data_IF_621389402847
#
_entry.id   IF_621389402847
#
_cell.length_a   1.000
_cell.length_b   1.000
_cell.length_c   1.000
_cell.angle_alpha   90.00
_cell.angle_beta   90.00
_cell.angle_gamma   90.00
#
_symmetry.space_group_name_H-M   'P 1'
#
loop_
_entity.id
_entity.type
_entity.pdbx_description
1 polymer ?
#
# COMPACT_ATOMS: atom_id res chain seq x y z
N UNK A 1 10.38 37.49 -15.86
CA UNK A 1 11.31 36.33 -14.70
C UNK A 1 12.55 35.83 -14.98
N UNK A 2 13.74 35.97 -14.12
CA UNK A 2 14.91 35.71 -15.07
C UNK A 2 15.42 34.36 -15.19
N UNK A 3 16.01 34.16 -16.16
CA UNK A 3 16.48 32.71 -16.55
C UNK A 3 16.99 32.15 -15.12
N UNK A 4 17.51 32.53 -14.28
CA UNK A 4 18.26 31.63 -13.39
C UNK A 4 17.61 31.37 -12.44
N UNK A 5 16.13 32.05 -12.36
CA UNK A 5 14.74 31.17 -11.57
C UNK A 5 13.83 30.08 -12.60
N UNK A 6 14.17 30.04 -13.46
CA UNK A 6 13.82 28.93 -14.32
C UNK A 6 14.71 27.42 -13.91
N UNK A 7 15.68 28.01 -14.28
CA UNK A 7 17.06 27.01 -14.05
C UNK A 7 17.03 26.19 -12.84
N UNK A 8 16.48 27.26 -11.65
CA UNK A 8 16.32 26.96 -10.38
C UNK A 8 15.08 26.02 -10.07
N UNK A 9 14.15 26.11 -10.75
CA UNK A 9 12.75 25.20 -10.79
C UNK A 9 13.21 24.10 -11.93
N UNK A 10 13.89 24.13 -12.36
CA UNK A 10 13.68 23.00 -12.94
C UNK A 10 14.63 21.75 -11.78
N UNK A 11 15.88 22.48 -12.02
CA UNK A 11 16.89 21.25 -10.75
C UNK A 11 15.86 21.03 -9.70
N UNK A 12 15.22 21.72 -9.50
CA UNK A 12 14.27 21.26 -7.92
C UNK A 12 13.64 20.80 -8.57
N UNK A 13 12.62 20.40 -9.43
CA UNK A 13 11.91 19.81 -10.08
C UNK A 13 12.12 18.41 -10.16
N UNK A 14 13.46 18.31 -10.72
CA UNK A 14 14.44 16.81 -11.14
C UNK A 14 14.85 16.23 -9.62
N UNK A 15 15.37 17.16 -8.66
CA UNK A 15 15.42 16.63 -7.13
C UNK A 15 13.98 15.78 -6.56
N UNK A 16 13.27 16.37 -6.65
CA UNK A 16 11.98 16.12 -6.16
C UNK A 16 11.23 14.88 -7.08
N UNK A 17 11.94 14.58 -8.12
CA UNK A 17 11.05 13.23 -9.41
C UNK A 17 12.69 12.14 -8.60
N UNK A 18 13.70 12.63 -8.57
CA UNK A 18 14.45 11.01 -8.25
C UNK A 18 14.14 11.18 -6.51
N UNK A 19 13.93 11.77 -5.82
CA UNK A 19 13.18 11.62 -4.39
C UNK A 19 12.19 10.63 -4.41
N UNK A 20 11.23 11.16 -5.40
CA UNK A 20 10.05 9.72 -5.44
C UNK A 20 10.47 8.39 -5.88
N UNK A 21 11.28 8.75 -7.09
CA UNK A 21 11.73 7.67 -7.42
C UNK A 21 12.36 6.95 -6.90
N UNK A 22 12.94 7.42 -5.61
CA UNK A 22 13.56 6.47 -4.61
C UNK A 22 12.72 5.82 -3.61
N UNK A 23 12.09 6.77 -3.30
CA UNK A 23 10.97 6.21 -2.34
C UNK A 23 10.39 5.56 -3.05
N UNK A 24 9.29 5.51 -3.61
CA UNK A 24 8.23 4.02 -4.04
C UNK A 24 9.06 3.09 -4.07
N UNK A 25 9.98 2.61 -4.92
CA UNK A 25 10.64 1.22 -4.65
C UNK A 25 11.00 0.83 -3.24
N UNK A 26 11.81 1.80 -2.23
CA UNK A 26 11.68 1.62 -1.19
C UNK A 26 9.99 1.19 -0.06
N UNK A 27 9.18 1.93 -0.24
CA UNK A 27 7.98 1.91 0.26
C UNK A 27 7.05 0.24 -0.22
N UNK A 28 7.18 0.06 -1.70
CA UNK A 28 6.98 -1.12 -2.15
C UNK A 28 8.02 -2.60 -1.19
N UNK A 29 8.87 -2.51 -1.34
CA UNK A 29 9.94 -3.45 -0.47
C UNK A 29 9.40 -3.59 1.07
N UNK A 30 9.16 -2.57 1.64
CA UNK A 30 9.02 -2.42 3.22
C UNK A 30 7.80 -3.28 3.53
N UNK A 31 6.85 -2.38 2.03
CA UNK A 31 5.34 -3.20 2.10
C UNK A 31 5.03 -4.96 2.31
N UNK A 32 6.12 -5.04 1.26
CA UNK A 32 6.38 -6.49 0.93
C UNK A 32 6.83 -7.62 1.95
N UNK A 33 8.14 -6.61 2.63
CA UNK A 33 8.61 -7.65 3.95
C UNK A 33 7.16 -7.70 5.09
N UNK A 34 6.40 -6.26 5.53
CA UNK A 34 5.45 -6.31 6.41
C UNK A 34 4.92 -7.12 6.14
N UNK A 35 3.70 -7.51 4.65
CA UNK A 35 2.96 -7.99 4.78
C UNK A 35 3.02 -9.54 4.51
N UNK A 36 4.79 -10.51 4.56
CA UNK A 36 5.03 -11.13 4.14
C UNK A 36 4.97 -12.12 5.99
N UNK A 37 5.77 -10.58 6.65
CA UNK A 37 5.69 -11.28 8.10
C UNK A 37 3.99 -11.37 8.98
N UNK A 38 3.40 -10.28 8.45
CA UNK A 38 1.98 -10.67 9.32
C UNK A 38 1.39 -11.57 8.71
N UNK A 39 1.17 -12.17 6.81
CA UNK A 39 0.31 -13.62 6.55
C UNK A 39 1.26 -15.05 7.68
N UNK A 40 2.54 -14.63 7.99
CA UNK A 40 3.22 -15.87 8.64
C UNK A 40 2.51 -15.60 10.00
N UNK A 41 2.48 -14.45 10.77
CA UNK A 41 1.79 -14.52 12.12
C UNK A 41 0.60 -14.89 12.11
N UNK A 42 -0.26 -14.77 10.98
CA UNK A 42 -1.88 -14.76 10.74
C UNK A 42 -2.11 -16.32 10.48
N UNK A 43 -0.97 -17.42 9.63
CA UNK A 43 -1.15 -18.42 9.20
C UNK A 43 -0.36 -19.35 10.58
N UNK A 44 0.44 -18.81 11.73
CA UNK A 44 0.93 -19.35 12.88
C UNK A 44 -0.60 -19.43 13.82
N UNK A 45 -1.11 -17.85 14.02
CA UNK A 45 -2.69 -17.87 14.86
C UNK A 45 -3.41 -18.47 14.40
N UNK A 46 -3.57 -18.75 13.28
CA UNK A 46 -4.86 -19.70 12.67
C UNK A 46 -4.38 -21.25 12.76
N UNK A 47 -3.65 -21.12 13.62
CA UNK A 47 -3.21 -23.19 13.14
C UNK A 47 -4.20 -24.11 14.01
N UNK A 48 -4.73 -23.92 15.31
CA UNK A 48 -6.00 -24.39 15.59
C UNK A 48 -7.14 -23.96 14.94
N UNK A 49 -7.55 -23.14 14.02
CA UNK A 49 -8.77 -22.99 13.57
C UNK A 49 -9.06 -24.04 12.46
N UNK A 50 -10.38 -24.08 12.15
CA UNK A 50 -11.02 -25.25 11.29
C UNK A 50 -10.04 -24.96 9.41
N UNK A 51 -9.55 -25.94 8.58
CA UNK A 51 -9.11 -25.77 7.88
C UNK A 51 -9.59 -24.70 6.78
N UNK A 52 -10.92 -25.23 6.58
CA UNK A 52 -12.27 -24.25 5.83
C UNK A 52 -11.58 -22.40 6.67
N UNK A 53 -11.80 -22.42 7.50
CA UNK A 53 -11.75 -21.12 8.10
C UNK A 53 -10.70 -20.45 7.95
N UNK A 54 -9.40 -21.45 7.91
CA UNK A 54 -8.11 -20.89 7.83
C UNK A 54 -8.03 -20.91 6.21
N UNK A 55 -8.33 -21.71 5.61
CA UNK A 55 -8.69 -20.76 3.88
C UNK A 55 -9.10 -19.89 3.87
N UNK A 56 -10.53 -19.71 3.97
CA UNK A 56 -11.20 -18.53 3.80
C UNK A 56 -10.24 -17.37 4.50
N UNK A 57 -10.13 -17.14 5.03
CA UNK A 57 -9.35 -16.10 6.07
C UNK A 57 -8.07 -15.65 5.64
N UNK A 58 -7.44 -16.71 5.16
CA UNK A 58 -5.70 -16.55 4.42
C UNK A 58 -6.25 -15.52 3.15
N UNK A 59 -7.20 -16.40 2.19
CA UNK A 59 -7.62 -15.49 0.85
C UNK A 59 -8.07 -14.33 1.12
N UNK A 60 -8.76 -13.95 1.59
CA UNK A 60 -9.41 -12.51 1.63
C UNK A 60 -7.98 -11.89 2.62
N UNK A 61 -7.51 -12.28 3.42
CA UNK A 61 -6.31 -11.14 4.13
C UNK A 61 -5.54 -11.07 2.87
N UNK A 62 -5.18 -12.16 1.66
CA UNK A 62 -4.02 -11.83 1.13
C UNK A 62 -4.77 -10.92 -0.08
N UNK A 63 -5.70 -11.32 -0.40
CA UNK A 63 -6.60 -10.06 -1.27
C UNK A 63 -6.57 -8.45 -0.69
N UNK A 64 -7.04 -8.34 0.36
CA UNK A 64 -7.23 -7.23 1.11
C UNK A 64 -5.89 -6.65 1.13
N UNK A 65 -4.69 -7.56 1.65
CA UNK A 65 -3.22 -7.11 1.34
C UNK A 65 -2.34 -7.01 -0.06
N UNK A 66 -3.19 -6.96 -1.19
CA UNK A 66 -2.54 -7.10 -2.28
C UNK A 66 -1.83 -5.37 -2.62
N UNK A 67 -0.66 -5.62 -3.51
CA UNK A 67 -0.26 -4.73 -4.44
C UNK A 67 -2.03 -4.07 -4.98
N UNK A 68 -2.11 -4.64 -5.73
CA UNK A 68 -3.31 -4.61 -6.99
C UNK A 68 -4.53 -4.11 -5.99
N UNK A 69 -5.12 -4.47 -5.37
CA UNK A 69 -6.00 -3.68 -4.00
C UNK A 69 -5.59 -2.43 -3.44
N UNK A 70 -4.52 -2.42 -2.98
CA UNK A 70 -3.80 -1.48 -2.80
C UNK A 70 -4.11 -0.21 -3.97
N UNK A 71 -3.55 -0.37 -5.34
CA UNK A 71 -3.13 0.54 -6.06
C UNK A 71 -5.30 1.28 -6.69
N UNK A 72 -5.88 -0.27 -6.63
CA UNK A 72 -7.45 0.17 -7.27
C UNK A 72 -7.95 1.12 -6.08
N UNK A 73 -7.69 1.13 -4.85
CA UNK A 73 -8.33 1.99 -3.60
C UNK A 73 -7.35 3.11 -3.53
N UNK A 74 -6.19 3.61 -3.46
CA UNK A 74 -5.76 4.38 -3.49
C UNK A 74 -6.33 5.48 -3.99
N UNK A 75 -6.71 5.68 -5.67
CA UNK A 75 -7.62 6.12 -6.20
C UNK A 75 -8.98 6.46 -5.37
N UNK A 76 -9.84 5.73 -4.88
CA UNK A 76 -10.96 6.07 -4.48
C UNK A 76 -10.58 6.65 -2.97
N UNK A 77 -9.91 6.10 -2.02
CA UNK A 77 -9.29 6.73 -1.13
C UNK A 77 -8.77 8.31 -1.23
N UNK A 78 -8.22 8.77 -2.24
CA UNK A 78 -8.03 10.02 -2.49
C UNK A 78 -9.21 10.86 -2.90
N UNK A 79 -10.14 10.04 -3.41
CA UNK A 79 -11.52 10.61 -3.78
C UNK A 79 -12.15 11.32 -2.88
N UNK A 80 -12.08 10.76 -1.05
CA UNK A 80 -12.14 11.57 -0.18
C UNK A 80 -13.48 10.75 0.73
N UNK A 81 -14.31 9.84 -0.26
CA UNK A 81 -15.78 10.15 0.31
C UNK A 81 -16.14 8.47 0.33
N UNK A 82 -15.21 7.33 -0.28
CA UNK A 82 -15.42 6.09 -0.21
C UNK A 82 -14.89 4.83 1.02
N UNK A 83 -13.23 5.77 0.46
CA UNK A 83 -11.97 4.97 1.65
C UNK A 83 -12.44 4.65 2.89
N UNK A 84 -13.73 5.54 3.92
CA UNK A 84 -13.68 5.00 5.28
C UNK A 84 -15.14 4.05 4.85
N UNK A 85 -15.79 3.76 4.14
CA UNK A 85 -17.73 3.14 3.84
C UNK A 85 -16.74 1.75 3.92
N UNK A 86 -15.62 1.65 3.30
CA UNK A 86 -15.50 0.06 3.82
C UNK A 86 -14.93 -0.26 4.96
N UNK A 87 -14.33 0.29 5.67
CA UNK A 87 -14.06 0.14 6.86
C UNK A 87 -14.89 -0.35 8.01
N UNK A 88 -16.11 0.84 8.17
CA UNK A 88 -16.86 0.58 8.63
C UNK A 88 -17.75 -0.78 8.36
N UNK A 89 -18.02 -1.57 6.87
CA UNK A 89 -18.27 -2.78 6.86
C UNK A 89 -17.17 -4.24 7.56
N UNK A 90 -16.00 -3.87 7.84
CA UNK A 90 -15.37 -4.97 8.47
C UNK A 90 -15.61 -5.00 10.05
N UNK A 91 -16.36 -4.05 10.35
CA UNK A 91 -16.55 -4.53 11.81
C UNK A 91 -17.98 -4.11 12.19
#
# INVERSE_FOLDING_TARGET
MSGKTIAAIIVYALALLNLVIFLIPYTIIVYKIQRRRFLWGLRKGLKEAPKELRKSVLNAVKYYTSIRFLVRNISKITRGNEGLKWMRNLF
#
